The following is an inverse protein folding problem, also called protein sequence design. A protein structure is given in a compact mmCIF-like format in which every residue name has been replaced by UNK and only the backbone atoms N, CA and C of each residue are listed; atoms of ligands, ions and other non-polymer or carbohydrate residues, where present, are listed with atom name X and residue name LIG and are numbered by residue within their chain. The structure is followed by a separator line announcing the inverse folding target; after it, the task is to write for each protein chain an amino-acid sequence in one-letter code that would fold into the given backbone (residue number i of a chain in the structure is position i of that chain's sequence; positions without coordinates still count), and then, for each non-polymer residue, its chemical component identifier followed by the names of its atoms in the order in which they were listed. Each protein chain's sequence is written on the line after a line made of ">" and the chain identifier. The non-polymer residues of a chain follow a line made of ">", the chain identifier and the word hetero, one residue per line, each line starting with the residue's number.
data_IF_991974594964
#
_entry.id   IF_991974594964
#
_cell.length_a   1.000
_cell.length_b   1.000
_cell.length_c   1.000
_cell.angle_alpha   90.00
_cell.angle_beta   90.00
_cell.angle_gamma   90.00
#
_symmetry.space_group_name_H-M   'P 1'
#
loop_
_entity.id
_entity.type
_entity.pdbx_description
1 polymer ?
#
# COMPACT_ATOMS: atom_id res chain seq x y z
N UNK A 1 6.63 1.04 3.99
CA UNK A 1 5.23 1.08 4.60
C UNK A 1 5.28 2.02 5.37
N UNK A 2 5.41 1.45 7.30
CA UNK A 2 5.78 2.31 7.66
C UNK A 2 5.69 3.79 8.56
N UNK A 3 7.00 4.05 7.50
CA UNK A 3 7.49 5.54 7.28
C UNK A 3 6.79 6.08 6.25
N UNK A 4 6.05 5.81 5.00
CA UNK A 4 5.48 6.31 4.13
C UNK A 4 4.12 7.25 4.82
N UNK A 5 3.42 6.13 5.90
CA UNK A 5 1.67 6.44 6.49
C UNK A 5 1.89 7.21 7.36
N UNK A 6 3.29 7.78 8.31
CA UNK A 6 3.50 8.81 9.03
C UNK A 6 3.96 9.88 8.13
N UNK A 7 4.40 9.59 7.24
CA UNK A 7 5.11 10.89 6.16
C UNK A 7 3.76 12.03 5.03
N UNK A 8 3.10 10.76 4.76
CA UNK A 8 1.75 10.87 3.60
C UNK A 8 0.48 11.93 4.51
N UNK A 9 0.75 12.30 6.31
CA UNK A 9 -0.25 12.52 6.78
C UNK A 9 -1.84 11.73 6.89
N UNK A 10 -1.85 11.41 5.82
CA UNK A 10 -3.18 10.62 5.64
C UNK A 10 -3.08 8.79 5.98
N UNK A 11 -3.69 8.67 6.75
CA UNK A 11 -4.18 7.38 7.30
C UNK A 11 -5.18 6.71 7.13
N UNK A 12 -5.55 6.78 6.22
CA UNK A 12 -6.84 5.79 5.02
C UNK A 12 -5.79 4.83 4.38
N UNK A 13 -7.51 4.16 4.06
CA UNK A 13 -6.87 2.76 2.92
C UNK A 13 -6.54 3.13 1.73
N UNK A 14 -6.21 4.20 0.97
CA UNK A 14 -6.27 5.17 0.05
C UNK A 14 -4.44 5.27 0.19
N UNK A 15 -4.34 5.88 1.39
CA UNK A 15 -2.64 6.26 1.33
C UNK A 15 -1.94 4.68 1.82
N UNK A 16 -2.57 3.30 2.21
CA UNK A 16 -1.82 2.74 2.12
C UNK A 16 -1.73 1.89 0.72
N UNK A 17 -2.78 2.00 -0.07
CA UNK A 17 -2.63 1.47 -1.18
C UNK A 17 -1.85 2.24 -2.54
N UNK A 18 -1.52 3.43 -2.19
CA UNK A 18 -0.82 4.15 -2.68
C UNK A 18 0.63 4.26 -2.57
N UNK A 19 1.15 3.55 -1.76
CA UNK A 19 2.12 3.00 -1.29
C UNK A 19 3.28 2.60 -2.56
N UNK A 20 4.13 3.36 -3.10
CA UNK A 20 5.18 3.39 -4.32
C UNK A 20 6.61 2.70 -4.30
N UNK A 21 6.79 3.15 -2.68
CA UNK A 21 8.63 3.21 -2.20
C UNK A 21 9.55 2.02 -3.29
N UNK A 22 10.68 1.72 -2.72
CA UNK A 22 11.05 1.34 -3.89
C UNK A 22 10.94 0.52 -4.92
N UNK A 23 9.96 1.03 -5.48
CA UNK A 23 9.59 -0.01 -6.89
C UNK A 23 8.30 -1.02 -6.46
N UNK A 24 7.94 -0.93 -5.36
CA UNK A 24 6.66 -1.75 -4.81
C UNK A 24 5.56 -0.81 -5.23
N UNK A 25 4.22 -1.86 -6.06
CA UNK A 25 3.22 -1.33 -6.10
C UNK A 25 2.15 -2.35 -5.83
N UNK A 26 0.87 -1.67 -5.59
CA UNK A 26 -0.12 -2.72 -5.09
C UNK A 26 -0.65 -3.39 -6.31
N UNK A 27 -1.07 -4.92 -6.09
CA UNK A 27 -1.44 -5.40 -6.75
C UNK A 27 -2.89 -6.12 -6.46
N UNK A 28 -3.99 -5.75 -7.57
CA UNK A 28 -5.26 -6.09 -7.21
C UNK A 28 -5.58 -7.46 -7.70
N UNK A 29 -4.75 -8.03 -8.35
CA UNK A 29 -4.82 -9.33 -8.88
C UNK A 29 -4.39 -9.99 -7.46
N UNK A 30 -2.94 -10.31 -7.05
CA UNK A 30 -2.76 -11.22 -6.10
C UNK A 30 -3.49 -10.85 -4.69
N UNK A 31 -4.09 -9.71 -4.58
CA UNK A 31 -4.81 -9.03 -3.40
C UNK A 31 -5.92 -9.75 -3.17
N UNK A 32 -6.38 -11.27 -2.73
CA UNK A 32 -7.04 -11.94 -2.91
C UNK A 32 -8.21 -11.72 -1.36
N UNK A 33 -7.74 -10.97 -0.68
CA UNK A 33 -8.37 -10.59 0.50
C UNK A 33 -8.43 -9.00 0.71
N UNK A 34 -9.52 -8.68 1.13
CA UNK A 34 -9.79 -6.87 0.79
C UNK A 34 -9.04 -6.42 2.13
N UNK A 35 -8.99 -6.84 3.10
CA UNK A 35 -8.12 -6.84 4.37
C UNK A 35 -6.16 -6.89 4.44
N UNK A 36 -6.22 -7.71 3.22
CA UNK A 36 -4.51 -8.37 3.36
C UNK A 36 -4.34 -7.66 1.91
N UNK A 37 -3.86 -6.32 1.35
CA UNK A 37 -3.59 -5.63 0.65
C UNK A 37 -1.78 -6.15 0.14
N UNK A 38 -1.39 -6.94 -1.06
CA UNK A 38 -0.64 -7.32 -1.68
C UNK A 38 0.30 -6.92 -2.78
N UNK A 39 1.36 -5.99 -2.24
CA UNK A 39 2.20 -4.91 -2.97
C UNK A 39 3.63 -6.02 -3.61
N UNK A 40 3.63 -5.94 -4.90
CA UNK A 40 4.40 -6.54 -5.58
C UNK A 40 5.48 -5.27 -6.19
N UNK A 41 6.52 -6.26 -6.51
CA UNK A 41 8.22 -5.56 -7.32
C UNK A 41 8.19 -5.89 -8.73
#
# INVERSE_FOLDING_TARGET
>A
MARHLITTENRGEEAILSFTTDGYSFSAEETKKENEPVFVR
#
